data_IF_458318800394
#
_entry.id   IF_458318800394
#
_cell.length_a   1.000
_cell.length_b   1.000
_cell.length_c   1.000
_cell.angle_alpha   90.00
_cell.angle_beta   90.00
_cell.angle_gamma   90.00
#
_symmetry.space_group_name_H-M   'P 1'
#
loop_
_entity.id
_entity.type
_entity.pdbx_description
1 polymer ?
#
# COMPACT_ATOMS: atom_id res chain seq x y z
N UNK A 1 -7.73 -23.06 -15.06
CA UNK A 1 -6.16 -22.12 -14.59
C UNK A 1 -7.14 -20.31 -14.31
N UNK A 2 -7.80 -20.42 -15.35
CA UNK A 2 -8.59 -18.34 -14.99
C UNK A 2 -8.61 -17.95 -13.99
N UNK A 3 -8.76 -19.20 -12.81
CA UNK A 3 -9.63 -18.73 -11.41
C UNK A 3 -8.67 -18.93 -10.79
N UNK A 4 -7.53 -19.46 -10.93
CA UNK A 4 -6.36 -19.84 -9.70
C UNK A 4 -5.81 -18.33 -8.94
N UNK A 5 -5.42 -17.62 -9.43
CA UNK A 5 -5.33 -15.97 -8.01
C UNK A 5 -6.47 -15.39 -7.31
N UNK A 6 -7.47 -15.85 -7.72
CA UNK A 6 -9.03 -15.86 -7.23
C UNK A 6 -8.76 -17.08 -6.09
N UNK A 7 -8.52 -17.74 -6.48
CA UNK A 7 -8.22 -19.25 -5.22
C UNK A 7 -7.55 -19.34 -4.48
N UNK A 8 -5.87 -18.70 -4.86
CA UNK A 8 -4.99 -18.30 -4.10
C UNK A 8 -5.16 -17.42 -3.14
N UNK A 9 -6.09 -16.28 -3.56
CA UNK A 9 -6.25 -15.34 -2.77
C UNK A 9 -7.47 -15.51 -1.60
N UNK A 10 -8.22 -16.10 -1.99
CA UNK A 10 -8.99 -16.98 -0.85
C UNK A 10 -8.41 -17.75 0.40
N UNK A 11 -7.58 -18.67 -0.30
CA UNK A 11 -7.20 -19.88 0.42
C UNK A 11 -5.87 -19.09 1.60
N UNK A 12 -5.46 -18.09 1.28
CA UNK A 12 -4.12 -17.60 1.63
C UNK A 12 -4.46 -16.71 3.62
N UNK A 13 -5.76 -16.34 3.20
CA UNK A 13 -6.25 -15.38 4.43
C UNK A 13 -6.56 -16.05 5.24
N UNK A 14 -7.65 -17.52 4.63
CA UNK A 14 -8.39 -18.68 5.54
C UNK A 14 -6.98 -19.39 6.25
N UNK A 15 -6.43 -19.25 5.51
CA UNK A 15 -5.09 -20.55 5.97
C UNK A 15 -4.55 -19.79 7.63
N UNK A 16 -4.43 -18.57 7.03
CA UNK A 16 -3.71 -17.75 7.89
C UNK A 16 -4.41 -17.21 9.14
N UNK A 17 -5.45 -17.09 9.15
CA UNK A 17 -6.45 -17.10 10.32
C UNK A 17 -6.88 -18.09 10.89
N UNK A 18 -6.72 -19.20 10.50
CA UNK A 18 -6.60 -20.99 11.20
C UNK A 18 -5.62 -20.88 11.38
N UNK A 19 -4.85 -20.63 11.49
CA UNK A 19 -3.44 -20.81 12.14
C UNK A 19 -3.34 -19.92 13.21
N UNK A 20 -3.30 -19.24 13.14
CA UNK A 20 -3.42 -17.65 14.02
C UNK A 20 -4.28 -18.46 15.09
N UNK A 21 -5.35 -19.11 14.31
CA UNK A 21 -6.69 -19.13 15.69
C UNK A 21 -6.27 -20.05 16.60
N UNK A 22 -5.52 -21.43 16.02
CA UNK A 22 -5.80 -22.81 16.20
C UNK A 22 -4.39 -23.69 16.72
N UNK A 23 -3.22 -22.31 16.12
CA UNK A 23 -1.66 -22.75 16.04
C UNK A 23 -1.55 -22.35 17.69
N UNK A 24 -1.89 -23.36 18.47
CA UNK A 24 -1.50 -22.49 19.91
C UNK A 24 0.08 -23.50 20.08
N UNK A 25 1.21 -22.64 19.97
CA UNK A 25 2.10 -23.04 20.64
C UNK A 25 3.02 -24.15 20.47
N UNK A 26 3.29 -24.99 19.34
CA UNK A 26 4.29 -25.90 18.92
C UNK A 26 5.19 -25.18 17.95
N UNK A 27 6.19 -25.54 17.82
CA UNK A 27 7.42 -24.55 17.31
C UNK A 27 7.23 -25.59 15.61
N UNK A 28 6.27 -26.17 15.00
CA UNK A 28 6.19 -26.78 14.11
C UNK A 28 5.29 -25.83 12.85
N UNK A 29 4.95 -24.77 13.30
CA UNK A 29 4.18 -24.02 12.62
C UNK A 29 5.01 -22.82 11.78
N UNK A 30 6.19 -22.70 11.42
CA UNK A 30 7.05 -21.33 10.83
C UNK A 30 7.06 -22.35 9.21
N UNK A 31 7.48 -23.57 9.23
CA UNK A 31 7.38 -24.15 7.89
C UNK A 31 6.19 -23.59 6.88
N UNK A 32 5.01 -24.03 7.48
CA UNK A 32 3.57 -23.72 7.19
C UNK A 32 3.51 -22.39 6.96
N UNK A 33 3.70 -21.35 7.72
CA UNK A 33 4.05 -19.50 7.88
C UNK A 33 4.88 -19.23 6.33
N UNK A 34 6.08 -19.85 6.26
CA UNK A 34 6.77 -19.77 5.18
C UNK A 34 6.25 -19.96 3.64
N UNK A 35 5.48 -21.31 3.79
CA UNK A 35 4.82 -21.51 2.69
C UNK A 35 3.97 -20.95 2.38
N UNK A 36 3.04 -20.35 3.11
CA UNK A 36 1.76 -19.20 2.89
C UNK A 36 2.51 -17.82 2.68
N UNK A 37 3.36 -17.81 3.12
CA UNK A 37 3.84 -16.04 2.56
C UNK A 37 4.91 -16.33 1.26
N UNK A 38 5.27 -17.20 1.30
CA UNK A 38 6.21 -17.95 -0.12
C UNK A 38 4.72 -17.49 -1.56
N UNK A 39 3.46 -18.03 -1.19
CA UNK A 39 3.07 -18.28 -2.25
C UNK A 39 2.41 -17.01 -1.77
N UNK A 40 1.48 -15.86 -1.52
CA UNK A 40 1.29 -15.11 -1.47
C UNK A 40 1.91 -13.81 -1.50
N UNK A 41 2.91 -13.80 -1.70
CA UNK A 41 4.50 -12.97 -2.15
C UNK A 41 4.57 -13.63 -3.76
N UNK A 42 4.73 -14.30 -4.00
CA UNK A 42 4.22 -15.38 -5.99
C UNK A 42 3.51 -14.49 -6.51
N UNK A 43 1.69 -14.40 -5.79
CA UNK A 43 0.90 -14.10 -6.37
C UNK A 43 0.74 -12.42 -6.79
N UNK A 44 0.86 -12.30 -5.45
CA UNK A 44 1.26 -10.66 -5.20
C UNK A 44 2.24 -9.59 -6.46
N UNK A 45 3.07 -10.57 -6.33
CA UNK A 45 4.22 -10.15 -7.71
C UNK A 45 3.89 -10.01 -8.57
N UNK A 46 3.07 -11.04 -9.00
CA UNK A 46 2.51 -11.65 -10.45
C UNK A 46 1.57 -10.69 -10.61
N UNK A 47 0.54 -10.09 -9.49
CA UNK A 47 -0.48 -9.20 -9.35
C UNK A 47 -0.33 -7.50 -9.96
N UNK A 48 0.83 -7.10 -8.86
CA UNK A 48 1.28 -5.95 -9.64
C UNK A 48 2.16 -5.64 -10.70
N UNK A 49 3.04 -6.41 -10.69
CA UNK A 49 4.19 -6.15 -11.47
C UNK A 49 3.65 -7.56 -13.27
N UNK A 50 2.86 -8.04 -13.08
CA UNK A 50 2.54 -9.09 -14.30
C UNK A 50 2.12 -8.71 -15.33
N UNK A 51 2.27 -8.01 -16.95
CA UNK A 51 1.45 -7.88 -17.62
C UNK A 51 0.57 -9.21 -18.55
N UNK A 52 0.80 -10.24 -17.93
CA UNK A 52 0.44 -11.18 -18.65
C UNK A 52 -1.27 -11.91 -17.86
N UNK A 53 -1.50 -10.95 -16.79
CA UNK A 53 -2.71 -11.48 -16.34
C UNK A 53 -4.00 -10.94 -16.94
N UNK A 54 -3.67 -10.59 -18.45
CA UNK A 54 -5.19 -9.76 -19.35
C UNK A 54 -6.23 -10.97 -19.50
N UNK A 55 -5.91 -12.02 -19.30
CA UNK A 55 -6.94 -12.93 -19.15
C UNK A 55 -7.38 -13.37 -17.76
N UNK A 56 -6.92 -12.75 -16.37
CA UNK A 56 -7.75 -12.75 -15.68
C UNK A 56 -8.91 -12.24 -15.66
N UNK A 57 -10.22 -12.40 -15.64
CA UNK A 57 -11.52 -11.54 -15.05
C UNK A 57 -11.70 -10.94 -13.70
N UNK A 58 -11.36 -9.43 -13.50
CA UNK A 58 -11.42 -8.71 -12.46
C UNK A 58 -10.18 -8.71 -12.04
N UNK A 59 -9.14 -8.64 -12.85
CA UNK A 59 -7.58 -8.65 -12.58
C UNK A 59 -7.65 -7.36 -11.61
N UNK A 60 -8.63 -6.02 -11.99
CA UNK A 60 -8.24 -4.75 -11.49
C UNK A 60 -8.85 -4.80 -10.10
N UNK A 61 -9.82 -5.62 -10.02
CA UNK A 61 -10.13 -5.97 -8.24
C UNK A 61 -9.06 -6.33 -7.69
N UNK A 62 -8.75 -7.30 -8.20
CA UNK A 62 -7.78 -8.62 -7.42
C UNK A 62 -6.58 -7.24 -6.45
N UNK A 63 -5.95 -5.98 -7.30
CA UNK A 63 -5.23 -5.64 -6.58
C UNK A 63 -5.42 -4.37 -5.76
N UNK A 64 -6.73 -3.94 -5.83
CA UNK A 64 -7.72 -3.54 -4.65
C UNK A 64 -7.94 -4.33 -3.20
N UNK A 65 -8.00 -5.38 -3.83
CA UNK A 65 -8.69 -6.40 -2.60
C UNK A 65 -7.66 -7.10 -2.33
N UNK A 66 -6.40 -7.33 -2.79
CA UNK A 66 -5.09 -7.25 -2.07
C UNK A 66 -4.56 -5.92 -1.25
N UNK A 67 -4.95 -4.88 -1.82
CA UNK A 67 -4.75 -3.70 -0.74
C UNK A 67 -5.38 -4.16 0.16
N UNK A 68 -6.70 -3.74 0.11
CA UNK A 68 -7.67 -3.83 1.33
C UNK A 68 -6.86 -5.31 2.81
N UNK A 69 -6.46 -6.39 1.98
CA UNK A 69 -6.25 -7.55 2.94
C UNK A 69 -4.77 -7.11 3.19
N UNK A 70 -3.88 -6.31 2.91
CA UNK A 70 -2.62 -5.71 3.33
C UNK A 70 -2.92 -5.04 4.23
N UNK A 71 -3.81 -3.78 4.04
CA UNK A 71 -4.29 -3.12 5.28
C UNK A 71 -5.08 -3.66 6.45
N UNK A 72 -5.61 -4.64 6.23
CA UNK A 72 -6.55 -5.90 7.50
C UNK A 72 -5.24 -6.06 8.09
N UNK A 73 -3.97 -6.85 7.42
CA UNK A 73 -3.37 -7.72 8.18
C UNK A 73 -2.24 -6.65 9.19
N UNK A 74 -1.69 -5.70 8.25
CA UNK A 74 -1.31 -4.83 9.17
C UNK A 74 -1.78 -3.57 10.30
N UNK A 75 -3.08 -4.05 10.46
CA UNK A 75 -3.92 -3.35 11.52
C UNK A 75 -4.41 -4.70 12.15
N UNK A 76 -4.29 -5.66 11.97
CA UNK A 76 -4.66 -6.61 12.92
C UNK A 76 -3.34 -7.09 14.12
N UNK A 77 -1.77 -6.90 13.19
CA UNK A 77 -0.88 -7.07 14.26
C UNK A 77 -0.11 -6.05 14.05
N UNK A 78 -0.42 -4.79 13.88
CA UNK A 78 0.30 -3.77 14.08
C UNK A 78 1.16 -3.74 15.64
N UNK A 79 -0.04 -3.67 17.01
CA UNK A 79 -0.10 -3.69 18.38
C UNK A 79 1.42 -4.76 18.95
N UNK A 80 1.80 -5.44 18.02
CA UNK A 80 2.75 -6.69 17.94
C UNK A 80 3.83 -6.64 18.24
N UNK A 81 4.92 -6.03 19.22
CA UNK A 81 6.18 -6.16 19.08
C UNK A 81 6.89 -7.11 18.37
N UNK A 82 6.59 -8.25 18.66
CA UNK A 82 7.51 -9.71 17.71
C UNK A 82 7.29 -9.50 16.51
N UNK A 83 6.39 -8.72 15.85
CA UNK A 83 5.97 -8.88 14.73
C UNK A 83 5.74 -7.36 13.91
N UNK A 84 6.60 -6.59 14.13
CA UNK A 84 6.13 -4.75 13.97
C UNK A 84 6.86 -4.75 12.41
N UNK A 85 8.13 -5.42 12.21
CA UNK A 85 8.70 -5.55 10.93
C UNK A 85 7.65 -6.45 9.90
N UNK A 86 6.93 -6.98 10.34
CA UNK A 86 6.58 -7.44 9.21
C UNK A 86 4.84 -6.87 8.96
N UNK A 87 4.38 -6.47 10.27
CA UNK A 87 3.00 -5.43 10.55
C UNK A 87 3.98 -4.24 9.02
N UNK A 88 4.85 -3.64 9.18
CA UNK A 88 5.10 -2.69 8.26
C UNK A 88 5.75 -3.01 6.86
N UNK A 89 6.14 -4.22 6.61
CA UNK A 89 6.30 -4.31 5.41
C UNK A 89 4.54 -5.32 4.80
N UNK A 90 3.59 -5.11 5.33
CA UNK A 90 2.17 -5.14 4.87
C UNK A 90 1.69 -4.17 4.56
N UNK A 91 2.31 -2.76 5.55
CA UNK A 91 1.00 -1.70 5.83
C UNK A 91 1.99 -1.45 4.04
N UNK A 92 3.57 -1.32 3.72
CA UNK A 92 4.21 -0.80 2.22
C UNK A 92 3.43 -1.64 1.17
N UNK A 93 3.39 -2.72 1.32
CA UNK A 93 2.75 -3.58 0.11
C UNK A 93 1.49 -3.24 0.05
N UNK A 94 0.73 -2.70 1.10
CA UNK A 94 -0.35 -2.85 0.87
C UNK A 94 -0.40 -1.30 -0.32
N UNK A 95 0.36 -0.26 0.13
CA UNK A 95 0.52 1.26 -0.82
C UNK A 95 0.61 0.93 -1.84
N UNK A 96 1.79 0.26 -2.33
CA UNK A 96 1.49 -0.19 -3.38
C UNK A 96 0.73 -1.30 -4.33
N UNK A 97 0.10 -1.72 -3.83
CA UNK A 97 -1.26 -2.75 -4.37
C UNK A 97 -1.93 -1.41 -4.81
N UNK A 98 -2.54 -0.53 -3.80
CA UNK A 98 -3.41 0.36 -4.16
C UNK A 98 -3.18 1.05 -5.06
N UNK A 99 -1.84 1.92 -5.18
CA UNK A 99 -0.96 2.72 -5.84
C UNK A 99 -1.19 1.67 -7.66
N UNK A 100 -0.77 0.88 -7.35
CA UNK A 100 -0.77 -0.57 -8.94
C UNK A 100 -2.50 -0.47 -9.26
N UNK A 101 -3.77 -0.43 -8.17
CA UNK A 101 -4.94 -0.65 -8.22
C UNK A 101 -5.11 0.53 -9.49
N UNK A 102 -4.77 1.80 -8.94
CA UNK A 102 -5.70 3.14 -9.56
C UNK A 102 -4.57 3.44 -10.88
N UNK A 103 -3.49 2.55 -11.05
CA UNK A 103 -2.98 2.07 -12.53
C UNK A 103 -3.95 1.22 -13.22
N UNK A 104 -4.66 0.78 -13.02
CA UNK A 104 -5.50 -0.38 -13.56
C UNK A 104 -6.44 0.72 -13.86
N UNK A 105 -7.30 1.42 -12.98
CA UNK A 105 -8.85 2.00 -13.28
C UNK A 105 -8.51 3.06 -14.01
N UNK A 106 -7.38 3.70 -13.70
CA UNK A 106 -7.24 4.84 -14.33
C UNK A 106 -6.69 5.52 -15.21
N UNK A 107 -7.13 5.83 -16.29
CA UNK A 107 -6.57 6.10 -17.55
C UNK A 107 -5.66 6.87 -17.53
N UNK A 108 -6.22 8.55 -17.18
CA UNK A 108 -5.76 10.02 -17.22
C UNK A 108 -4.25 9.78 -15.92
N UNK A 109 -3.50 10.06 -17.34
CA UNK A 109 -1.80 10.73 -16.31
C UNK A 109 -1.85 11.22 -14.31
N UNK A 110 -3.18 12.19 -14.84
CA UNK A 110 -3.05 13.23 -13.61
C UNK A 110 -3.99 12.89 -13.34
N UNK A 111 -4.97 12.53 -13.00
CA UNK A 111 -5.92 11.41 -11.90
C UNK A 111 -5.19 10.41 -11.31
N UNK A 112 -4.56 9.60 -11.28
CA UNK A 112 -3.51 8.45 -11.42
C UNK A 112 -2.71 9.37 -9.71
N UNK A 113 -1.75 10.66 -10.28
CA UNK A 113 -1.34 10.51 -9.29
C UNK A 113 -2.15 11.49 -8.29
N UNK A 114 -3.56 12.53 -8.73
CA UNK A 114 -4.34 12.79 -7.67
C UNK A 114 -4.84 11.76 -7.05
N UNK A 115 -5.12 10.47 -7.37
CA UNK A 115 -5.18 9.37 -6.60
C UNK A 115 -4.18 8.88 -5.35
N UNK A 116 -3.18 8.78 -5.90
CA UNK A 116 -2.07 8.57 -4.71
C UNK A 116 -1.89 9.44 -3.95
N UNK A 117 -1.92 10.86 -4.48
CA UNK A 117 -1.86 12.23 -3.46
C UNK A 117 -2.93 11.50 -2.41
N UNK A 118 -4.30 11.62 -2.78
CA UNK A 118 -5.26 11.23 -1.74
C UNK A 118 -4.87 10.09 -1.47
N UNK A 119 -4.63 9.05 -1.75
CA UNK A 119 -4.16 7.87 -0.59
C UNK A 119 -3.50 8.02 0.79
N UNK A 120 -2.60 8.76 0.11
CA UNK A 120 -1.71 9.57 0.77
C UNK A 120 -2.03 10.57 2.33
N UNK A 121 -2.89 11.15 1.35
CA UNK A 121 -3.07 12.06 2.38
C UNK A 121 -4.64 11.24 3.49
N UNK A 122 -4.64 10.43 3.34
CA UNK A 122 -6.17 9.75 4.01
C UNK A 122 -5.17 8.92 4.85
N UNK A 123 -4.15 8.42 4.16
CA UNK A 123 -3.28 7.36 5.80
C UNK A 123 -2.48 8.58 6.38
N UNK A 124 -1.84 10.03 5.94
CA UNK A 124 -1.77 10.71 7.09
C UNK A 124 -2.60 10.99 8.17
N UNK A 125 -4.01 11.70 7.38
CA UNK A 125 -4.88 12.21 8.72
C UNK A 125 -5.20 10.19 9.27
N UNK A 126 -4.91 9.41 9.33
CA UNK A 126 -5.31 8.43 9.51
C UNK A 126 -4.58 8.08 11.11
N UNK A 127 -3.19 8.36 10.06
CA UNK A 127 -1.69 7.84 11.37
C UNK A 127 -2.26 9.28 12.54
N UNK A 128 -2.75 10.70 12.20
CA UNK A 128 -2.96 11.32 12.96
C UNK A 128 -3.92 11.14 14.16
N UNK A 129 -4.93 10.87 13.53
CA UNK A 129 -6.35 10.26 14.31
C UNK A 129 -5.81 9.02 15.20
N UNK A 130 -5.15 7.86 14.95
CA UNK A 130 -5.38 7.24 15.16
C UNK A 130 -3.11 6.86 16.42
N UNK A 131 -2.32 8.04 16.19
CA UNK A 131 -1.18 8.52 16.29
C UNK A 131 -0.33 7.27 16.43
N UNK A 132 -0.41 7.22 14.82
CA UNK A 132 0.18 5.55 14.16
C UNK A 132 1.62 6.23 13.63
N UNK A 133 2.91 5.92 14.34
CA UNK A 133 3.70 6.65 13.33
C UNK A 133 4.32 6.11 12.06
N UNK A 134 4.02 4.76 12.35
CA UNK A 134 4.78 3.92 10.73
C UNK A 134 3.70 3.99 9.74
N UNK A 135 2.40 4.34 10.25
CA UNK A 135 1.51 4.66 9.33
C UNK A 135 1.81 6.31 8.83
N UNK A 136 1.97 7.39 9.72
CA UNK A 136 2.97 8.39 8.88
C UNK A 136 3.91 8.41 8.12
N UNK A 137 4.78 7.40 8.79
CA UNK A 137 6.12 7.67 7.79
C UNK A 137 5.91 6.96 6.71
N UNK A 138 5.20 6.05 6.21
CA UNK A 138 4.72 5.67 5.21
C UNK A 138 3.97 6.05 4.11
N UNK A 139 2.96 7.21 4.58
CA UNK A 139 2.29 8.30 3.94
C UNK A 139 3.38 8.89 3.38
N UNK A 140 4.18 9.76 4.09
CA UNK A 140 5.33 10.42 3.23
C UNK A 140 6.35 9.77 1.90
N UNK A 141 6.34 8.74 2.14
CA UNK A 141 6.81 7.65 1.00
C UNK A 141 6.38 7.86 -0.01
N UNK A 142 4.46 7.41 -0.18
CA UNK A 142 3.35 7.30 -1.33
C UNK A 142 3.73 8.94 -1.43
N UNK A 143 3.59 10.14 -0.99
CA UNK A 143 3.90 11.62 -1.01
C UNK A 143 5.28 11.35 -1.86
N UNK A 144 5.98 10.90 -1.69
CA UNK A 144 7.37 11.10 -2.10
C UNK A 144 7.46 10.34 -3.43
N UNK A 145 7.10 9.24 -3.96
CA UNK A 145 6.80 8.31 -4.90
C UNK A 145 5.67 9.51 -5.85
N UNK A 146 4.49 9.76 -5.32
CA UNK A 146 3.65 10.71 -6.08
C UNK A 146 4.53 11.85 -6.54
N UNK A 147 5.29 12.94 -5.80
CA UNK A 147 5.67 13.78 -6.45
C UNK A 147 7.15 13.14 -6.88
N UNK A 148 7.68 12.02 -7.24
CA UNK A 148 8.49 11.37 -8.15
C UNK A 148 8.15 11.48 -9.51
N UNK A 149 6.82 10.56 -9.38
CA UNK A 149 5.97 10.64 -10.58
C UNK A 149 5.52 11.90 -11.36
N UNK A 150 4.98 12.71 -11.08
CA UNK A 150 4.35 14.58 -11.28
C UNK A 150 5.62 14.92 -11.87
N UNK A 151 6.45 14.90 -10.93
CA UNK A 151 8.19 15.07 -11.62
C UNK A 151 8.94 14.83 -12.91
N UNK A 152 8.56 13.25 -13.03
CA UNK A 152 9.76 12.94 -13.83
C UNK A 152 8.44 12.31 -15.17
N UNK A 153 7.15 12.17 -15.22
CA UNK A 153 6.36 11.71 -15.78
C UNK A 153 5.51 12.73 -16.52
N UNK A 154 4.48 13.00 -15.24
CA UNK A 154 3.27 13.90 -15.81
C UNK A 154 4.02 15.60 -16.47
N UNK A 155 5.32 15.82 -15.83
CA UNK A 155 5.42 17.06 -16.19
C UNK A 155 6.36 16.84 -17.30
N UNK A 156 6.68 15.94 -18.12
CA UNK A 156 7.47 16.00 -19.30
C UNK A 156 6.98 16.57 -20.88
N UNK A 157 5.81 16.55 -20.67
CA UNK A 157 4.69 17.13 -22.05
C UNK A 157 4.21 18.38 -21.53
N UNK A 158 4.13 18.98 -20.13
CA UNK A 158 3.77 20.13 -19.80
C UNK A 158 4.09 21.45 -20.61
N UNK A 159 3.49 22.19 -20.36
CA UNK A 159 3.77 23.55 -21.00
C UNK A 159 4.78 24.29 -19.46
N UNK A 160 5.16 25.44 -19.31
CA UNK A 160 6.53 25.94 -18.13
C UNK A 160 5.59 26.72 -17.27
N UNK A 161 4.65 27.24 -17.53
CA UNK A 161 3.72 27.48 -16.47
C UNK A 161 2.90 25.99 -15.61
N UNK A 162 2.40 25.38 -16.74
CA UNK A 162 2.29 23.91 -16.00
C UNK A 162 3.11 23.68 -15.06
N UNK A 163 4.14 23.51 -15.36
CA UNK A 163 5.06 22.81 -14.32
C UNK A 163 5.18 23.80 -13.22
N UNK A 164 5.08 25.05 -13.09
CA UNK A 164 5.72 25.99 -11.78
C UNK A 164 4.56 25.82 -10.87
N UNK A 165 2.87 26.03 -11.39
CA UNK A 165 1.98 25.43 -10.43
C UNK A 165 2.09 23.77 -10.04
N UNK A 166 2.39 23.02 -10.63
CA UNK A 166 2.37 21.47 -10.25
C UNK A 166 3.51 21.65 -9.10
N UNK A 167 4.56 22.46 -9.30
CA UNK A 167 5.71 22.78 -8.19
C UNK A 167 5.27 23.14 -7.21
N UNK A 168 4.40 24.19 -7.45
CA UNK A 168 4.26 25.13 -6.09
C UNK A 168 3.09 24.03 -5.23
N UNK A 169 1.81 23.76 -5.92
CA UNK A 169 0.84 22.99 -5.13
C UNK A 169 1.74 21.59 -4.37
N UNK A 170 2.44 21.27 -5.34
CA UNK A 170 3.10 19.83 -5.01
C UNK A 170 4.03 20.08 -3.40
N UNK A 171 5.03 21.43 -3.27
CA UNK A 171 5.65 21.82 -2.53
C UNK A 171 4.79 22.27 -1.40
N UNK A 172 3.57 23.08 -1.56
CA UNK A 172 2.97 23.55 -0.13
C UNK A 172 2.50 22.06 0.34
N UNK A 173 1.91 21.21 -0.54
CA UNK A 173 1.74 20.11 0.26
C UNK A 173 2.01 19.26 0.76
N UNK A 174 3.56 19.05 0.51
CA UNK A 174 4.40 18.75 1.23
C UNK A 174 4.76 19.74 2.54
N UNK A 175 5.02 20.55 2.41
CA UNK A 175 5.04 21.57 3.63
C UNK A 175 4.11 21.44 4.60
N UNK A 176 3.14 21.34 3.85
CA UNK A 176 1.66 21.01 5.08
C UNK A 176 1.75 19.51 6.16
N UNK A 177 2.04 18.61 4.85
CA UNK A 177 2.34 17.50 5.26
C UNK A 177 3.34 16.88 6.20
N UNK A 178 4.35 17.78 6.23
CA UNK A 178 5.76 18.40 6.84
C UNK A 178 5.60 18.74 8.25
N UNK A 179 4.96 19.80 8.71
CA UNK A 179 4.04 20.32 9.74
C UNK A 179 3.30 19.87 10.71
N UNK A 180 2.62 19.04 9.72
CA UNK A 180 1.21 17.92 10.54
C UNK A 180 2.03 16.53 10.94
N UNK A 181 3.12 16.62 10.76
CA UNK A 181 3.89 15.34 11.03
C UNK A 181 4.84 16.03 12.10
N UNK A 182 5.16 17.18 12.18
CA UNK A 182 6.23 17.47 13.53
C UNK A 182 5.23 17.61 14.49
N UNK A 183 3.76 18.16 13.89
CA UNK A 183 3.07 18.37 15.28
C UNK A 183 2.63 16.99 16.57
N UNK A 184 2.26 15.40 15.07
CA UNK A 184 2.31 14.88 15.97
C UNK A 184 3.49 14.28 16.88
N UNK A 185 4.28 14.16 16.41
CA UNK A 185 5.95 14.07 16.94
C UNK A 185 5.62 14.72 18.28
N UNK A 186 5.73 16.07 18.44
CA UNK A 186 5.51 17.13 19.33
C UNK A 186 4.39 16.77 20.39
N UNK A 187 3.58 16.25 20.19
CA UNK A 187 2.48 16.10 21.44
C UNK A 187 2.63 14.70 22.14
N UNK A 188 3.65 14.10 21.73
CA UNK A 188 3.88 13.27 22.34
C UNK A 188 5.32 13.07 23.38
N UNK A 189 5.51 14.25 23.26
CA UNK A 189 6.29 14.55 24.66
C UNK A 189 6.03 15.47 25.58
#
# INVERSE_FOLDING_TARGET
HRWAPWVAFVIVPVVAATTLRFGSGSGASWPVWLAVGVIFAINYLRIVFNTDLRSVPGREWLAVVYALQLYAGYWFIRDRDAVRGVASLLLYAGHISAMAAALHFLTERIVESVAWGALALACLGLSLWRRDRVLGQSSLLVFGATAAKVLLYDLGGASPLTRIVSLVVLGVTFYVGGLLYQRMLASDQ
#
